data_IF_847902946818
#
_entry.id   IF_847902946818
#
_cell.length_a   1.000
_cell.length_b   1.000
_cell.length_c   1.000
_cell.angle_alpha   90.00
_cell.angle_beta   90.00
_cell.angle_gamma   90.00
#
_symmetry.space_group_name_H-M   'P 1'
#
loop_
_entity.id
_entity.type
_entity.pdbx_description
1 polymer ?
#
# COMPACT_ATOMS: atom_id res chain seq x y z
N UNK A 1 12.61 -18.72 -16.18
CA UNK A 1 13.34 -18.79 -14.74
C UNK A 1 13.03 -20.26 -14.02
N UNK A 2 11.87 -20.78 -13.53
CA UNK A 2 11.00 -21.55 -13.12
C UNK A 2 11.96 -23.16 -13.79
N UNK A 3 11.46 -22.81 -15.03
CA UNK A 3 12.11 -24.07 -15.92
C UNK A 3 13.23 -23.96 -16.07
N UNK A 4 14.20 -22.71 -15.92
CA UNK A 4 15.58 -22.40 -15.90
C UNK A 4 16.28 -23.05 -14.18
N UNK A 5 15.61 -23.13 -13.64
CA UNK A 5 15.44 -23.49 -11.96
C UNK A 5 15.84 -24.85 -11.93
N UNK A 6 14.67 -25.43 -12.85
CA UNK A 6 14.27 -26.85 -12.78
C UNK A 6 14.82 -28.14 -13.15
N UNK A 7 15.63 -27.24 -14.65
CA UNK A 7 17.14 -27.64 -15.51
C UNK A 7 18.34 -27.78 -14.69
N UNK A 8 18.23 -26.54 -13.85
CA UNK A 8 19.84 -26.40 -12.92
C UNK A 8 19.53 -27.56 -12.26
N UNK A 9 18.48 -28.13 -11.37
CA UNK A 9 18.45 -28.63 -10.62
C UNK A 9 18.37 -30.60 -10.93
N UNK A 10 17.91 -30.28 -12.21
CA UNK A 10 17.66 -31.96 -12.45
C UNK A 10 19.12 -32.43 -13.12
N UNK A 11 19.83 -31.06 -14.40
CA UNK A 11 20.70 -31.40 -15.15
C UNK A 11 22.29 -30.80 -14.33
N UNK A 12 22.41 -30.13 -13.27
CA UNK A 12 23.71 -29.45 -13.01
C UNK A 12 23.87 -28.50 -13.42
N UNK A 13 23.64 -27.66 -14.78
CA UNK A 13 23.54 -27.06 -15.62
C UNK A 13 21.92 -26.32 -15.81
N UNK A 14 22.13 -25.33 -16.33
CA UNK A 14 21.30 -24.56 -17.01
C UNK A 14 21.75 -23.60 -18.25
N UNK A 15 21.45 -22.53 -19.07
CA UNK A 15 21.76 -21.92 -20.10
C UNK A 15 21.38 -20.70 -19.55
N UNK A 16 22.14 -19.93 -18.96
CA UNK A 16 21.84 -18.25 -18.80
C UNK A 16 21.32 -17.54 -19.98
N UNK A 17 20.08 -17.37 -19.96
CA UNK A 17 19.54 -16.41 -21.30
C UNK A 17 19.92 -14.72 -20.65
N UNK A 18 19.88 -13.75 -21.49
CA UNK A 18 20.00 -11.99 -21.51
C UNK A 18 19.02 -11.79 -20.20
N UNK A 19 17.72 -12.78 -20.05
CA UNK A 19 16.81 -12.39 -19.42
C UNK A 19 17.12 -12.53 -17.72
N UNK A 20 18.20 -13.60 -17.38
CA UNK A 20 18.39 -13.95 -16.03
C UNK A 20 20.06 -12.98 -15.95
N UNK A 21 19.34 -12.29 -14.62
CA UNK A 21 20.64 -11.78 -14.32
C UNK A 21 21.76 -12.45 -12.62
N UNK A 22 22.44 -12.69 -12.62
CA UNK A 22 22.52 -12.77 -10.73
C UNK A 22 23.51 -11.55 -10.07
N UNK A 23 22.61 -11.67 -9.26
CA UNK A 23 22.34 -9.91 -8.89
C UNK A 23 23.97 -10.14 -7.76
N UNK A 24 24.41 -8.80 -7.19
CA UNK A 24 25.81 -8.63 -6.05
C UNK A 24 25.70 -9.79 -5.14
N UNK A 25 24.99 -10.53 -4.70
CA UNK A 25 24.74 -11.58 -3.63
C UNK A 25 24.63 -12.96 -4.39
N UNK A 26 25.13 -12.85 -5.68
CA UNK A 26 25.40 -14.18 -6.28
C UNK A 26 23.56 -15.07 -6.29
N UNK A 27 22.74 -14.07 -6.60
CA UNK A 27 21.53 -14.92 -6.56
C UNK A 27 20.97 -14.49 -8.02
N UNK A 28 20.82 -15.51 -8.59
CA UNK A 28 19.97 -15.62 -10.04
C UNK A 28 18.38 -14.89 -10.24
N UNK A 29 18.52 -13.61 -10.77
CA UNK A 29 17.27 -13.01 -11.03
C UNK A 29 16.44 -13.27 -11.92
N UNK A 30 15.24 -13.09 -12.13
CA UNK A 30 14.62 -12.99 -13.37
C UNK A 30 14.26 -11.46 -13.73
N UNK A 31 14.87 -10.60 -14.37
CA UNK A 31 15.06 -9.44 -14.46
C UNK A 31 13.71 -9.32 -16.02
N UNK A 32 12.51 -10.18 -16.00
CA UNK A 32 11.33 -9.49 -16.75
C UNK A 32 10.46 -10.56 -16.10
N UNK A 33 10.01 -11.53 -15.45
CA UNK A 33 8.92 -11.97 -14.52
C UNK A 33 8.72 -12.62 -13.33
N UNK A 34 7.74 -11.83 -12.83
CA UNK A 34 7.51 -12.20 -11.33
C UNK A 34 7.30 -13.42 -11.53
N UNK A 35 7.48 -14.59 -10.34
CA UNK A 35 7.78 -15.68 -9.55
C UNK A 35 5.82 -15.77 -9.33
N UNK A 36 5.47 -16.48 -10.11
CA UNK A 36 3.95 -17.13 -10.17
C UNK A 36 3.74 -16.80 -8.74
N UNK A 37 2.20 -16.30 -8.19
CA UNK A 37 2.06 -15.95 -6.85
C UNK A 37 1.61 -17.90 -6.43
N UNK A 38 2.56 -17.83 -5.00
CA UNK A 38 2.31 -19.41 -4.41
C UNK A 38 2.97 -20.41 -4.93
N UNK A 39 4.01 -20.28 -6.43
CA UNK A 39 4.76 -21.84 -6.45
C UNK A 39 5.57 -21.81 -5.72
N UNK A 40 6.76 -20.83 -5.65
CA UNK A 40 7.89 -20.28 -4.80
C UNK A 40 8.19 -19.06 -4.11
N UNK A 41 7.72 -19.16 -2.66
CA UNK A 41 7.72 -17.63 -2.69
C UNK A 41 8.93 -17.41 -2.04
N UNK A 42 10.38 -17.94 -1.85
CA UNK A 42 11.51 -17.13 -2.03
C UNK A 42 12.78 -17.97 -2.34
N UNK A 43 13.54 -17.90 -2.98
CA UNK A 43 15.10 -18.26 -3.26
C UNK A 43 16.15 -18.16 -2.29
N UNK A 44 16.62 -18.74 -1.47
CA UNK A 44 17.64 -18.50 -0.89
C UNK A 44 18.98 -18.99 -1.24
N UNK A 45 19.93 -18.54 -1.91
CA UNK A 45 21.62 -18.92 -2.00
C UNK A 45 22.14 -19.42 -0.57
N UNK A 46 22.72 -20.79 -0.12
CA UNK A 46 23.32 -21.23 0.68
C UNK A 46 24.61 -21.98 0.12
N UNK A 47 25.51 -21.30 0.12
CA UNK A 47 27.12 -21.91 -0.61
C UNK A 47 26.42 -22.15 -2.34
N UNK A 48 26.87 -23.51 -2.52
CA UNK A 48 26.73 -25.01 -3.53
C UNK A 48 25.09 -25.27 -3.34
N UNK A 49 24.49 -25.15 -2.44
CA UNK A 49 22.96 -25.22 -2.48
C UNK A 49 22.07 -24.22 -2.75
N UNK A 50 20.68 -24.84 -3.54
CA UNK A 50 19.55 -23.61 -3.92
C UNK A 50 18.52 -24.40 -2.72
N UNK A 51 17.87 -23.12 -1.85
CA UNK A 51 16.73 -23.55 -1.00
C UNK A 51 15.21 -23.11 -1.59
N UNK A 52 14.41 -23.43 -2.12
CA UNK A 52 13.45 -23.10 -1.83
C UNK A 52 12.30 -23.67 -1.18
N UNK A 53 11.68 -22.28 -0.64
CA UNK A 53 10.23 -21.90 -0.35
C UNK A 53 8.92 -22.24 -0.70
N UNK A 54 8.24 -22.98 -0.42
CA UNK A 54 6.45 -22.86 -1.10
C UNK A 54 5.91 -23.25 0.18
N UNK A 55 4.63 -22.61 -0.47
CA UNK A 55 3.60 -22.64 0.43
C UNK A 55 2.70 -24.30 -0.22
N UNK A 56 3.02 -24.80 -1.42
CA UNK A 56 2.51 -26.10 -1.72
C UNK A 56 3.01 -27.12 -1.62
N UNK A 57 2.12 -27.81 -1.25
CA UNK A 57 3.13 -29.44 -1.37
C UNK A 57 3.46 -30.08 -2.20
N UNK A 58 4.22 -31.19 -2.01
CA UNK A 58 5.16 -31.56 -2.72
C UNK A 58 4.29 -32.24 -4.33
N UNK A 59 3.00 -32.68 -3.63
CA UNK A 59 2.52 -33.20 -5.70
C UNK A 59 2.32 -32.07 -6.08
N UNK A 60 2.11 -30.67 -5.72
CA UNK A 60 1.57 -29.61 -6.59
C UNK A 60 3.05 -29.22 -7.17
N UNK A 61 3.89 -29.09 -6.15
CA UNK A 61 5.39 -28.96 -6.97
C UNK A 61 5.45 -30.37 -8.31
N UNK A 62 4.98 -31.30 -8.36
CA UNK A 62 5.06 -32.24 -9.24
C UNK A 62 4.40 -31.75 -10.13
N UNK A 63 3.30 -31.88 -10.24
CA UNK A 63 2.69 -30.75 -11.44
C UNK A 63 2.91 -29.93 -12.26
N UNK A 64 3.66 -28.70 -11.38
CA UNK A 64 4.18 -27.86 -11.90
C UNK A 64 5.13 -28.16 -12.88
N UNK A 65 6.42 -28.93 -12.30
CA UNK A 65 8.02 -29.12 -12.60
C UNK A 65 8.23 -29.70 -13.14
N UNK A 66 7.19 -30.64 -12.13
CA UNK A 66 7.52 -31.93 -13.31
C UNK A 66 7.38 -33.19 -12.02
N UNK A 67 7.89 -34.79 -12.25
CA UNK A 67 8.63 -35.56 -11.36
C UNK A 67 9.87 -35.71 -10.92
N UNK A 68 10.59 -35.77 -12.31
CA UNK A 68 12.41 -34.99 -12.25
C UNK A 68 13.06 -34.30 -11.37
N UNK A 69 12.18 -32.80 -11.79
CA UNK A 69 12.33 -31.55 -10.85
C UNK A 69 12.16 -32.30 -9.31
N UNK A 70 11.36 -32.79 -8.82
CA UNK A 70 11.10 -33.17 -7.37
C UNK A 70 11.74 -34.16 -6.86
N UNK A 71 12.17 -35.06 -7.95
CA UNK A 71 13.03 -36.22 -7.67
C UNK A 71 14.53 -35.72 -7.16
N UNK A 72 14.96 -34.79 -7.88
CA UNK A 72 16.23 -33.80 -7.83
C UNK A 72 16.20 -32.89 -6.23
N UNK A 73 15.44 -33.06 -6.20
CA UNK A 73 15.45 -31.83 -4.55
C UNK A 73 15.98 -33.08 -3.74
N UNK A 74 16.79 -32.57 -3.48
CA UNK A 74 17.70 -33.85 -2.08
C UNK A 74 16.99 -33.97 -0.56
N UNK A 75 16.79 -32.97 -0.21
CA UNK A 75 15.79 -32.86 1.47
C UNK A 75 14.93 -31.85 0.93
N UNK A 76 13.23 -32.48 1.29
CA UNK A 76 12.73 -31.90 0.96
C UNK A 76 11.81 -31.66 2.73
N UNK A 77 11.94 -30.70 3.17
CA UNK A 77 10.94 -30.53 4.71
C UNK A 77 9.75 -30.01 4.76
N UNK A 78 8.88 -30.60 5.03
CA UNK A 78 7.60 -30.12 5.16
C UNK A 78 6.89 -29.56 6.86
N UNK A 79 6.47 -28.41 6.43
CA UNK A 79 6.32 -27.45 7.87
C UNK A 79 4.90 -27.85 8.06
N UNK A 80 4.40 -28.30 9.32
CA UNK A 80 3.04 -28.34 9.61
C UNK A 80 2.95 -26.97 10.43
N UNK A 81 1.70 -26.90 10.40
CA UNK A 81 0.80 -25.60 11.31
C UNK A 81 1.29 -25.77 12.82
N UNK A 82 1.77 -24.98 13.38
CA UNK A 82 2.55 -24.85 14.57
C UNK A 82 0.87 -26.03 15.60
N UNK A 83 1.61 -26.92 16.49
CA UNK A 83 1.08 -27.39 17.36
C UNK A 83 0.59 -25.61 18.56
N UNK A 84 -0.23 -26.06 19.37
CA UNK A 84 -0.71 -24.69 20.50
C UNK A 84 0.38 -24.95 21.26
N UNK A 85 1.27 -25.97 21.74
CA UNK A 85 2.44 -26.03 22.63
C UNK A 85 3.67 -25.45 22.03
N UNK A 86 3.43 -25.32 20.80
CA UNK A 86 4.42 -25.29 20.12
C UNK A 86 4.56 -23.18 20.03
N UNK A 87 3.21 -22.91 19.71
CA UNK A 87 2.38 -21.30 19.72
C UNK A 87 2.82 -21.08 21.19
N UNK A 88 2.28 -21.55 22.19
CA UNK A 88 2.85 -21.08 23.62
C UNK A 88 4.25 -20.71 24.03
N UNK A 89 4.83 -21.74 23.65
CA UNK A 89 6.31 -21.56 23.78
C UNK A 89 7.07 -20.24 23.25
N UNK A 90 6.49 -20.28 22.09
CA UNK A 90 6.84 -19.46 20.88
C UNK A 90 6.65 -17.81 21.57
N UNK A 91 5.13 -18.00 22.09
CA UNK A 91 4.68 -16.45 22.58
C UNK A 91 5.20 -15.95 24.29
N UNK A 92 5.48 -17.05 24.82
CA UNK A 92 6.82 -16.87 25.82
C UNK A 92 7.89 -16.76 25.46
N UNK A 93 8.64 -16.88 24.67
CA UNK A 93 10.05 -16.22 24.25
C UNK A 93 9.56 -15.23 23.73
N UNK A 94 8.93 -14.53 23.01
CA UNK A 94 8.69 -13.40 22.15
C UNK A 94 8.26 -12.15 23.75
N UNK A 95 7.43 -12.65 24.42
CA UNK A 95 7.16 -12.03 25.67
C UNK A 95 8.81 -11.60 26.83
N UNK A 96 9.46 -12.83 26.92
CA UNK A 96 10.68 -12.95 27.58
C UNK A 96 11.46 -11.52 26.50
N UNK A 97 11.79 -11.89 25.75
CA UNK A 97 12.40 -10.93 24.65
C UNK A 97 11.89 -9.45 24.93
N UNK A 98 10.54 -9.37 24.87
CA UNK A 98 9.83 -7.91 25.42
C UNK A 98 10.03 -7.28 26.06
N UNK A 99 9.99 -8.16 27.80
CA UNK A 99 9.91 -7.84 28.88
C UNK A 99 11.76 -7.48 28.97
N UNK A 100 12.52 -8.34 28.14
CA UNK A 100 14.49 -7.54 28.34
C UNK A 100 14.40 -5.84 27.54
N UNK A 101 13.67 -5.85 26.23
CA UNK A 101 13.69 -4.57 25.69
C UNK A 101 13.03 -3.67 26.64
N UNK A 102 11.75 -4.16 27.36
CA UNK A 102 11.18 -2.54 28.01
C UNK A 102 12.35 -2.24 29.37
N UNK A 103 12.58 -3.40 29.74
CA UNK A 103 13.85 -3.33 31.12
C UNK A 103 15.07 -2.33 30.77
N UNK A 104 15.05 -2.61 29.40
CA UNK A 104 16.68 -1.73 28.85
C UNK A 104 16.71 -0.30 28.21
N UNK A 105 15.43 -0.13 27.90
CA UNK A 105 14.86 0.82 26.90
C UNK A 105 14.14 2.34 27.58
N UNK A 106 13.08 1.27 28.62
CA UNK A 106 11.93 2.44 29.63
C UNK A 106 12.23 2.12 31.37
N UNK A 107 13.06 1.14 31.38
CA UNK A 107 13.77 1.38 33.12
C UNK A 107 12.72 0.33 33.96
N UNK A 108 11.69 -0.01 33.27
CA UNK A 108 10.35 -1.03 33.83
C UNK A 108 10.19 -2.26 34.00
N UNK A 109 10.28 -2.88 34.77
CA UNK A 109 10.24 -4.42 34.82
C UNK A 109 8.73 -4.78 34.39
N UNK A 110 8.74 -5.63 32.88
CA UNK A 110 7.34 -6.21 32.27
C UNK A 110 7.15 -7.77 33.08
N UNK A 111 5.91 -7.63 33.71
CA UNK A 111 5.50 -8.86 34.21
C UNK A 111 4.16 -9.24 33.62
N UNK A 112 3.66 -10.82 32.95
CA UNK A 112 2.87 -11.25 32.19
C UNK A 112 2.47 -12.55 32.29
N UNK A 113 1.27 -12.96 32.65
CA UNK A 113 0.77 -13.90 33.22
C UNK A 113 0.42 -15.10 31.70
N UNK A 114 0.25 -16.54 32.14
CA UNK A 114 -0.57 -17.17 31.28
C UNK A 114 -1.52 -16.55 30.67
N UNK A 115 -2.33 -15.68 31.14
CA UNK A 115 -3.72 -14.80 29.91
C UNK A 115 -2.83 -14.24 28.91
N UNK A 116 -1.86 -13.64 28.89
CA UNK A 116 -1.15 -11.99 28.26
C UNK A 116 -0.74 -13.50 26.76
N UNK A 117 0.14 -14.87 27.72
CA UNK A 117 0.99 -15.69 26.59
C UNK A 117 -0.05 -16.16 25.91
N UNK A 118 -1.44 -16.48 26.14
CA UNK A 118 -2.18 -17.12 25.62
C UNK A 118 -3.45 -16.16 24.12
N UNK A 119 -3.36 -15.04 24.46
CA UNK A 119 -3.75 -13.48 24.25
C UNK A 119 -2.36 -13.48 22.80
N UNK A 120 -1.35 -13.43 23.16
CA UNK A 120 -0.02 -13.32 22.34
C UNK A 120 -0.12 -14.68 21.42
N UNK A 121 -0.31 -15.90 21.93
CA UNK A 121 0.10 -16.77 20.81
C UNK A 121 -1.51 -17.20 19.57
N UNK A 122 -2.54 -16.48 20.37
CA UNK A 122 -3.87 -16.22 19.18
C UNK A 122 -3.48 -15.20 18.32
N UNK A 123 -2.53 -14.62 18.41
CA UNK A 123 -2.29 -13.59 17.30
C UNK A 123 -1.84 -14.13 15.78
N UNK A 124 -1.43 -15.61 16.12
CA UNK A 124 -0.85 -16.61 14.81
C UNK A 124 -1.84 -17.10 14.36
N UNK A 125 -1.84 -16.12 12.80
CA UNK A 125 -2.92 -16.49 11.56
C UNK A 125 -2.21 -17.61 10.59
N UNK A 126 -2.99 -17.78 10.11
CA UNK A 126 -2.72 -18.93 8.69
C UNK A 126 -1.97 -18.10 7.62
N UNK A 127 -2.13 -16.64 7.73
CA UNK A 127 -1.62 -16.01 6.60
C UNK A 127 -0.51 -15.46 6.74
N UNK A 128 -0.49 -14.97 8.47
CA UNK A 128 0.63 -14.27 8.96
C UNK A 128 2.15 -14.92 9.54
N UNK A 129 1.35 -16.51 10.42
CA UNK A 129 2.12 -17.41 10.56
C UNK A 129 2.35 -16.74 12.49
N UNK A 130 4.05 -16.91 12.45
CA UNK A 130 4.35 -16.61 13.87
C UNK A 130 5.04 -15.05 13.72
N UNK A 131 5.05 -14.12 12.64
CA UNK A 131 5.17 -12.98 12.60
C UNK A 131 4.03 -12.01 12.99
N UNK A 132 3.06 -12.73 13.46
CA UNK A 132 1.85 -11.62 13.96
C UNK A 132 1.86 -11.77 15.75
N UNK A 133 3.14 -12.62 16.28
CA UNK A 133 3.36 -12.74 18.05
C UNK A 133 4.09 -11.63 18.07
N UNK A 134 5.38 -11.58 17.24
CA UNK A 134 5.93 -10.32 17.11
C UNK A 134 5.37 -9.16 17.18
N UNK A 135 4.46 -8.83 16.17
CA UNK A 135 3.94 -7.63 15.79
C UNK A 135 3.02 -7.26 17.12
N UNK A 136 2.77 -8.37 17.90
CA UNK A 136 1.96 -7.94 18.97
C UNK A 136 2.65 -7.60 19.89
N UNK A 137 3.80 -7.98 19.98
CA UNK A 137 5.13 -7.78 21.02
C UNK A 137 5.22 -6.43 20.75
N UNK A 138 5.50 -6.06 19.54
CA UNK A 138 5.97 -4.50 19.13
C UNK A 138 5.07 -3.60 19.81
N UNK A 139 3.82 -3.62 19.12
CA UNK A 139 1.92 -3.04 19.54
C UNK A 139 1.94 -2.87 20.95
N UNK A 140 2.81 -3.77 21.97
CA UNK A 140 2.67 -3.81 22.98
C UNK A 140 3.84 -2.84 23.44
N UNK A 141 4.94 -3.22 23.61
CA UNK A 141 6.21 -2.33 23.61
C UNK A 141 5.84 -0.55 23.24
N UNK A 142 5.30 -0.77 22.03
CA UNK A 142 4.74 0.88 21.42
C UNK A 142 4.24 1.45 22.91
N UNK A 143 3.08 1.17 22.92
CA UNK A 143 1.56 1.72 23.70
C UNK A 143 2.61 1.64 25.40
N UNK A 144 3.52 0.84 25.88
CA UNK A 144 4.30 1.03 27.42
C UNK A 144 5.19 2.27 26.55
N UNK A 145 5.69 2.44 25.52
CA UNK A 145 6.40 3.63 25.25
C UNK A 145 5.84 4.90 25.33
N UNK A 146 4.67 5.15 24.99
CA UNK A 146 3.57 6.24 24.55
C UNK A 146 3.21 6.30 26.27
N UNK A 147 2.93 5.65 27.46
CA UNK A 147 2.95 5.73 28.25
C UNK A 147 3.66 6.46 29.10
N UNK A 148 4.99 6.02 28.89
CA UNK A 148 6.30 6.95 29.48
C UNK A 148 6.68 7.84 29.01
N UNK A 149 6.02 8.41 27.46
CA UNK A 149 6.01 9.40 27.02
C UNK A 149 5.00 10.75 27.71
N UNK A 150 3.79 10.13 28.14
CA UNK A 150 3.16 10.93 28.23
C UNK A 150 3.04 11.26 30.21
N UNK A 151 3.86 10.03 30.88
CA UNK A 151 4.24 10.61 31.84
C UNK A 151 5.19 11.34 32.25
N UNK A 152 5.71 12.59 32.78
CA UNK A 152 6.22 13.83 33.27
C UNK A 152 7.94 12.98 33.81
N UNK A 153 7.29 11.91 34.35
CA UNK A 153 8.31 11.28 35.59
C UNK A 153 9.18 10.02 35.56
N UNK A 154 10.42 10.24 35.15
CA UNK A 154 11.06 9.05 35.47
C UNK A 154 10.19 7.84 36.24
N UNK A 155 9.47 7.31 35.28
CA UNK A 155 8.72 5.79 35.94
C UNK A 155 9.50 4.86 36.64
N UNK A 156 8.84 4.07 37.61
CA UNK A 156 10.38 3.04 38.23
C UNK A 156 9.27 2.06 38.68
N UNK A 157 9.22 1.28 38.49
CA UNK A 157 8.47 -0.09 39.20
C UNK A 157 8.33 -1.44 38.06
N UNK A 158 6.86 -2.23 38.48
CA UNK A 158 6.54 -2.89 37.45
C UNK A 158 5.24 -2.64 36.90
N UNK A 159 5.25 -3.15 35.33
CA UNK A 159 4.06 -3.08 34.74
C UNK A 159 3.78 -4.57 34.57
N UNK A 160 2.09 -4.79 35.34
CA UNK A 160 1.54 -5.86 34.81
C UNK A 160 0.88 -5.93 34.16
N UNK A 161 0.80 -7.00 32.79
CA UNK A 161 -0.74 -7.04 32.10
C UNK A 161 -1.06 -7.98 32.02
N UNK A 162 -2.71 -7.77 31.70
CA UNK A 162 -3.72 -8.46 32.08
C UNK A 162 -4.54 -8.93 30.59
N UNK A 163 -4.85 -10.27 30.30
CA UNK A 163 -5.35 -9.79 28.93
C UNK A 163 -7.23 -10.05 29.22
N UNK A 164 -7.86 -9.54 28.38
CA UNK A 164 -9.53 -9.75 28.51
C UNK A 164 -10.03 -9.84 27.29
N UNK A 165 -10.99 -10.48 27.10
CA UNK A 165 -11.65 -10.71 25.66
C UNK A 165 -11.85 -9.45 24.77
N UNK A 166 -11.59 -7.94 25.29
CA UNK A 166 -11.34 -7.02 24.38
C UNK A 166 -9.92 -6.18 23.64
N UNK A 167 -8.92 -7.16 24.70
CA UNK A 167 -7.81 -6.52 24.45
C UNK A 167 -6.55 -6.60 25.31
N UNK A 168 -5.74 -5.47 26.05
CA UNK A 168 -4.61 -5.99 26.96
C UNK A 168 -4.93 -5.14 27.75
N UNK A 169 -5.21 -4.95 29.09
CA UNK A 169 -5.38 -4.04 30.32
C UNK A 169 -3.77 -3.95 30.71
N UNK A 170 -2.86 -2.81 31.31
CA UNK A 170 -1.93 -2.84 31.99
C UNK A 170 -2.11 -1.95 33.41
N UNK A 171 -1.00 -2.33 34.27
CA UNK A 171 -0.80 -1.33 35.56
C UNK A 171 0.28 -1.19 36.11
N UNK A 172 0.79 0.15 36.14
CA UNK A 172 1.83 0.31 36.94
C UNK A 172 1.83 0.05 38.46
N UNK A 173 2.84 -0.47 38.79
CA UNK A 173 2.56 -0.92 40.36
C UNK A 173 1.04 -1.49 41.02
N UNK A 174 0.53 -0.35 41.78
CA UNK A 174 -0.38 -0.48 42.47
C UNK A 174 -1.33 -0.06 41.94
N UNK A 175 -1.27 0.69 40.71
CA UNK A 175 -2.29 1.75 40.28
C UNK A 175 -3.52 0.90 39.35
N UNK A 176 -4.54 1.26 39.05
CA UNK A 176 -5.77 1.06 38.79
C UNK A 176 -5.21 0.41 37.15
N UNK A 177 -5.83 -0.77 36.62
CA UNK A 177 -5.60 -1.21 35.26
C UNK A 177 -6.56 -0.08 34.29
N UNK A 178 -5.29 0.08 33.71
CA UNK A 178 -6.18 0.83 31.92
C UNK A 178 -6.19 0.16 31.22
N UNK A 179 -6.54 -0.37 30.13
CA UNK A 179 -6.68 -0.14 28.46
C UNK A 179 -5.34 -0.35 28.32
N UNK A 180 -4.22 -0.97 27.24
CA UNK A 180 -2.98 -0.38 27.08
C UNK A 180 -3.37 0.03 25.39
N UNK A 181 -4.02 -0.50 24.57
CA UNK A 181 -3.76 0.08 23.09
C UNK A 181 -4.69 1.14 22.95
N UNK A 182 -5.48 1.89 24.29
CA UNK A 182 -5.95 2.96 24.12
C UNK A 182 -4.74 4.05 24.49
N UNK A 183 -3.48 3.89 25.08
CA UNK A 183 -2.80 4.99 24.66
C UNK A 183 -1.53 4.41 23.48
N UNK A 184 -2.20 4.25 22.80
CA UNK A 184 -1.97 4.86 21.50
C UNK A 184 -2.46 5.29 20.77
N UNK A 185 -2.01 6.41 20.26
CA UNK A 185 -2.76 7.75 18.68
C UNK A 185 -3.53 6.54 18.15
N UNK A 186 -4.28 7.26 17.49
CA UNK A 186 -5.19 6.50 16.63
C UNK A 186 -4.31 5.97 15.25
N UNK A 187 -3.06 6.35 15.20
CA UNK A 187 -2.26 6.05 13.87
C UNK A 187 -1.87 4.65 14.42
N UNK A 188 -2.67 3.85 15.20
CA UNK A 188 -1.79 2.75 15.57
C UNK A 188 -2.87 1.79 16.03
N UNK A 189 -4.01 2.53 15.57
CA UNK A 189 -5.32 1.57 15.67
C UNK A 189 -5.44 0.97 14.40
N UNK A 190 -6.32 -0.62 14.17
CA UNK A 190 -6.05 -1.17 12.93
C UNK A 190 -6.26 -0.83 11.64
N UNK A 191 -6.51 0.62 11.35
CA UNK A 191 -7.33 1.12 10.10
C UNK A 191 -6.06 1.89 9.64
N UNK A 192 -4.82 2.28 10.44
CA UNK A 192 -3.77 2.77 9.61
C UNK A 192 -2.87 1.01 8.60
N UNK A 193 -3.18 -0.10 9.46
CA UNK A 193 -2.78 -1.48 8.96
C UNK A 193 -3.66 -1.78 7.93
N UNK A 194 -5.12 -1.44 7.68
CA UNK A 194 -5.89 -1.87 6.88
C UNK A 194 -5.67 -1.06 5.87
N UNK A 195 -5.43 0.66 5.83
CA UNK A 195 -4.87 1.23 4.93
C UNK A 195 -3.73 0.81 4.07
N UNK A 196 -2.58 0.63 5.06
CA UNK A 196 -1.53 -0.08 4.23
C UNK A 196 -1.42 -1.52 4.05
N UNK A 197 -2.64 -1.61 4.13
CA UNK A 197 -2.95 -3.18 3.12
C UNK A 197 -3.50 -2.89 1.82
N UNK A 198 -4.42 -1.65 1.81
CA UNK A 198 -5.18 -1.51 0.59
C UNK A 198 -4.30 -0.51 0.29
N UNK A 199 -3.32 -0.15 0.07
CA UNK A 199 -2.07 0.42 -0.80
C UNK A 199 -1.15 -0.53 -1.29
N UNK A 200 -0.44 -1.13 -0.26
CA UNK A 200 0.07 -2.60 -0.71
C UNK A 200 -0.86 -3.76 -1.45
N UNK A 201 -1.88 -3.82 -1.53
CA UNK A 201 -3.05 -4.37 -2.60
C UNK A 201 -2.96 -4.18 -3.65
N UNK A 202 -2.78 -2.87 -3.72
CA UNK A 202 -2.91 -2.07 -5.26
C UNK A 202 -1.45 -2.85 -6.16
N UNK A 203 -2.16 -2.60 -7.55
CA UNK A 203 -0.92 -3.21 -8.47
C UNK A 203 0.00 -1.92 -8.43
N UNK A 204 1.12 -2.71 -8.82
CA UNK A 204 2.56 -1.52 -9.40
C UNK A 204 2.62 -0.76 -8.22
N UNK A 205 2.75 0.76 -8.78
CA UNK A 205 2.94 2.09 -8.36
C UNK A 205 4.22 1.96 -7.18
N UNK A 206 5.04 1.49 -6.77
CA UNK A 206 6.09 0.92 -5.82
C UNK A 206 6.57 2.33 -4.83
N UNK A 207 7.25 3.25 -6.09
CA UNK A 207 7.67 4.51 -5.70
C UNK A 207 6.37 5.78 -5.28
N UNK A 208 5.51 5.47 -5.14
CA UNK A 208 4.35 6.18 -5.16
C UNK A 208 4.00 5.59 -3.70
N UNK A 209 3.96 4.47 -3.51
CA UNK A 209 3.39 3.80 -2.07
C UNK A 209 4.53 3.93 -0.83
N UNK A 210 5.66 3.88 -1.55
CA UNK A 210 6.88 4.43 -0.81
C UNK A 210 7.00 5.70 -0.06
N UNK A 211 7.15 6.79 -0.84
CA UNK A 211 6.35 7.65 -0.90
C UNK A 211 5.59 8.11 0.14
N UNK A 212 4.48 7.72 0.24
CA UNK A 212 3.40 8.15 1.00
C UNK A 212 3.26 7.41 2.08
N UNK A 213 3.92 6.47 2.48
CA UNK A 213 4.63 5.39 3.87
C UNK A 213 5.66 6.27 4.46
N UNK A 214 6.58 7.16 3.34
CA UNK A 214 7.50 8.10 4.29
C UNK A 214 7.11 9.09 4.57
N UNK A 215 5.90 9.70 4.12
CA UNK A 215 5.58 10.87 4.78
C UNK A 215 4.87 10.70 5.52
N UNK A 216 4.73 9.67 5.63
CA UNK A 216 3.42 9.08 7.19
C UNK A 216 4.43 9.05 8.25
N UNK A 217 5.42 8.42 7.90
CA UNK A 217 6.14 8.19 9.22
C UNK A 217 7.21 9.74 9.41
N UNK A 218 7.22 10.91 8.72
CA UNK A 218 7.51 11.47 8.70
C UNK A 218 7.03 12.56 9.69
N UNK A 219 5.29 12.26 9.20
CA UNK A 219 4.42 13.03 9.75
C UNK A 219 4.77 13.10 11.76
N UNK A 220 4.42 11.14 11.80
CA UNK A 220 4.55 10.54 13.23
C UNK A 220 5.62 10.82 13.96
N UNK A 221 7.14 11.49 13.05
CA UNK A 221 8.01 11.87 13.82
C UNK A 221 8.00 13.26 14.31
N UNK A 222 7.69 14.26 13.59
CA UNK A 222 7.29 15.10 13.87
C UNK A 222 6.70 15.17 15.07
N UNK A 223 5.14 14.55 14.91
CA UNK A 223 4.05 14.53 16.31
C UNK A 223 5.20 14.33 17.66
N UNK A 224 5.61 13.16 17.56
CA UNK A 224 6.77 13.05 18.56
C UNK A 224 7.60 13.83 19.61
N UNK A 225 7.89 14.87 18.00
CA UNK A 225 8.85 15.48 18.47
C UNK A 225 8.45 16.51 19.18
N UNK A 226 7.05 16.92 18.91
CA UNK A 226 6.13 18.41 19.65
C UNK A 226 5.31 17.73 21.16
N UNK A 227 4.98 16.11 20.99
CA UNK A 227 4.82 15.90 22.38
C UNK A 227 5.76 15.58 23.62
N UNK A 228 6.72 15.76 23.08
CA UNK A 228 8.37 15.85 23.64
C UNK A 228 8.58 17.20 23.47
N UNK A 229 8.20 18.10 23.58
CA UNK A 229 8.42 19.49 23.55
C UNK A 229 9.60 20.43 22.70
N UNK A 230 10.02 19.23 21.88
CA UNK A 230 11.12 19.92 20.66
C UNK A 230 10.49 20.74 19.97
N UNK A 231 11.55 21.74 19.02
CA UNK A 231 11.24 22.30 17.75
C UNK A 231 10.82 21.30 17.02
N UNK A 232 9.36 21.94 16.31
CA UNK A 232 9.38 21.02 14.97
C UNK A 232 9.56 21.58 13.52
N UNK A 233 9.80 21.03 12.40
CA UNK A 233 9.50 21.66 11.75
C UNK A 233 8.22 21.34 11.31
N UNK A 234 7.71 22.42 9.93
CA UNK A 234 6.49 23.04 9.52
C UNK A 234 6.64 21.97 8.51
N UNK A 235 6.11 21.08 8.16
CA UNK A 235 6.30 19.89 6.76
C UNK A 235 4.65 20.18 5.99
N UNK A 236 5.47 21.24 4.87
CA UNK A 236 4.19 21.16 3.93
C UNK A 236 3.52 19.89 3.21
N UNK A 237 2.42 19.65 3.34
CA UNK A 237 1.34 18.08 3.18
C UNK A 237 0.83 17.92 1.76
N UNK A 238 1.11 19.45 0.92
CA UNK A 238 0.53 20.10 0.33
C UNK A 238 1.46 18.80 -1.09
N UNK A 239 0.58 18.29 -2.21
CA UNK A 239 1.49 17.61 -2.99
C UNK A 239 0.62 17.57 -5.06
N UNK A 240 1.81 17.39 -5.45
CA UNK A 240 1.21 16.98 -6.72
C UNK A 240 1.62 15.61 -7.25
N UNK A 241 0.46 15.23 -8.02
CA UNK A 241 0.55 14.05 -8.45
C UNK A 241 0.47 13.91 -10.09
N UNK A 242 1.58 13.29 -10.83
CA UNK A 242 1.65 13.96 -12.17
C UNK A 242 2.05 12.15 -12.82
N UNK A 243 1.38 12.27 -13.72
CA UNK A 243 1.01 11.13 -14.86
C UNK A 243 0.10 10.74 -15.49
N UNK A 244 0.02 9.75 -16.68
CA UNK A 244 -0.97 9.66 -17.80
C UNK A 244 -2.38 9.30 -17.08
N UNK A 245 -3.41 9.54 -17.84
CA UNK A 245 -4.40 9.24 -17.82
C UNK A 245 -4.62 7.38 -17.35
N UNK A 246 -5.43 7.60 -16.48
CA UNK A 246 -5.61 5.75 -15.38
C UNK A 246 -4.71 5.42 -14.79
N UNK A 247 -3.55 6.39 -14.37
CA UNK A 247 -2.50 5.76 -13.41
C UNK A 247 -2.65 5.50 -12.29
N UNK A 248 -3.97 6.03 -11.66
CA UNK A 248 -4.46 5.77 -10.28
C UNK A 248 -4.07 6.74 -9.15
N UNK A 249 -3.96 8.26 -9.64
CA UNK A 249 -4.02 9.60 -9.10
C UNK A 249 -4.98 9.56 -7.90
N UNK A 250 -6.30 9.12 -8.34
CA UNK A 250 -7.26 9.87 -7.81
C UNK A 250 -7.70 8.54 -6.45
N UNK A 251 -7.30 7.55 -6.81
CA UNK A 251 -7.49 5.87 -5.80
C UNK A 251 -6.43 6.49 -4.90
N UNK A 252 -5.26 6.71 -5.25
CA UNK A 252 -4.29 7.04 -3.99
C UNK A 252 -4.58 8.11 -3.21
N UNK A 253 -4.92 9.38 -3.85
CA UNK A 253 -5.34 10.34 -3.12
C UNK A 253 -6.73 10.46 -1.95
N UNK A 254 -7.34 9.54 -2.46
CA UNK A 254 -8.21 8.81 -1.51
C UNK A 254 -7.89 7.95 -0.40
N UNK A 255 -7.08 7.60 -0.65
CA UNK A 255 -6.19 6.18 -0.10
C UNK A 255 -5.22 7.25 0.96
N UNK A 256 -4.73 8.40 0.71
CA UNK A 256 -3.67 8.99 1.40
C UNK A 256 -5.02 10.27 2.98
N UNK A 257 -5.93 10.44 1.80
CA UNK A 257 -6.85 11.49 2.96
C UNK A 257 -7.21 10.65 4.04
N UNK A 258 -7.56 9.37 3.94
CA UNK A 258 -7.53 7.93 4.82
C UNK A 258 -6.81 7.82 5.63
N UNK A 259 -5.45 7.80 4.86
CA UNK A 259 -4.51 7.55 5.49
C UNK A 259 -3.83 8.81 6.57
N UNK A 260 -4.29 10.19 6.49
CA UNK A 260 -4.11 11.05 6.95
C UNK A 260 -4.64 11.49 8.49
N UNK A 261 -6.21 10.73 8.14
CA UNK A 261 -7.07 10.75 8.90
C UNK A 261 -6.27 10.09 10.55
N UNK A 262 -5.90 8.62 9.42
CA UNK A 262 -5.63 7.47 10.22
C UNK A 262 -4.34 7.72 11.44
N UNK A 263 -3.42 8.41 10.79
CA UNK A 263 -1.90 9.10 11.71
C UNK A 263 -2.61 10.56 12.23
N UNK A 264 -3.58 11.12 12.43
CA UNK A 264 -4.08 12.05 13.37
C UNK A 264 -3.42 13.70 12.65
N UNK A 265 -2.92 13.24 11.37
CA UNK A 265 -2.57 14.30 10.68
C UNK A 265 -3.75 15.42 10.37
N UNK A 266 -4.61 14.61 10.12
CA UNK A 266 -5.83 15.41 9.61
C UNK A 266 -7.28 14.90 10.51
N UNK A 267 -7.92 15.88 10.71
CA UNK A 267 -9.15 15.47 11.54
C UNK A 267 -10.13 14.78 11.31
N UNK A 268 -10.61 14.86 9.88
CA UNK A 268 -11.24 14.47 8.47
C UNK A 268 -10.81 13.14 7.89
N UNK A 269 -11.21 12.88 6.85
CA UNK A 269 -10.80 12.34 6.07
C UNK A 269 -11.25 11.64 4.24
N UNK A 270 -11.99 13.39 4.46
CA UNK A 270 -12.75 13.32 3.33
C UNK A 270 -11.94 13.69 2.15
N UNK A 271 -12.35 13.22 0.88
CA UNK A 271 -11.68 13.91 -0.16
C UNK A 271 -12.41 14.87 -0.94
N UNK A 272 -12.43 16.31 -1.15
CA UNK A 272 -13.32 16.87 -1.73
C UNK A 272 -12.56 17.39 -3.49
N UNK A 273 -13.06 16.17 -4.27
CA UNK A 273 -12.78 16.09 -5.83
C UNK A 273 -13.36 17.08 -6.91
N UNK A 274 -12.35 17.93 -6.78
CA UNK A 274 -12.77 19.21 -7.74
C UNK A 274 -12.27 19.30 -9.57
N UNK A 275 -12.70 20.09 -10.36
CA UNK A 275 -12.00 20.51 -11.07
C UNK A 275 -11.90 21.69 -11.47
N UNK A 276 -11.64 22.09 -12.30
CA UNK A 276 -11.79 23.81 -13.33
C UNK A 276 -13.54 24.48 -12.69
N UNK A 277 -14.49 23.93 -13.22
CA UNK A 277 -15.79 24.12 -13.71
C UNK A 277 -16.08 24.54 -11.63
N UNK A 278 -15.80 23.62 -11.25
CA UNK A 278 -15.83 23.78 -9.58
C UNK A 278 -15.48 25.36 -8.46
N UNK A 279 -14.47 24.98 -9.31
CA UNK A 279 -13.28 26.45 -8.42
C UNK A 279 -13.61 27.95 -9.61
N UNK A 280 -13.50 28.03 -10.50
CA UNK A 280 -14.30 29.47 -11.39
C UNK A 280 -15.17 29.89 -11.60
N UNK A 281 -15.81 31.08 -10.75
CA UNK A 281 -17.12 31.19 -11.63
C UNK A 281 -17.25 31.64 -13.03
N UNK A 282 -18.21 32.04 -13.16
CA UNK A 282 -18.82 32.18 -14.46
C UNK A 282 -18.96 34.19 -15.27
N UNK A 283 -19.40 34.94 -14.04
CA UNK A 283 -19.23 36.00 -13.71
C UNK A 283 -18.08 37.18 -13.04
N UNK A 284 -17.32 37.78 -13.26
CA UNK A 284 -16.69 38.92 -12.61
C UNK A 284 -17.02 39.02 -11.20
N UNK A 285 -16.38 38.72 -10.42
CA UNK A 285 -16.35 38.83 -8.49
C UNK A 285 -16.94 37.56 -8.24
N UNK A 286 -17.12 36.58 -8.66
CA UNK A 286 -17.68 34.98 -8.31
C UNK A 286 -16.66 34.12 -8.03
N UNK A 287 -15.35 34.39 -8.91
CA UNK A 287 -14.81 33.15 -9.00
C UNK A 287 -13.84 32.91 -7.26
N UNK A 288 -13.52 33.75 -6.56
CA UNK A 288 -12.69 33.79 -4.74
C UNK A 288 -13.37 33.49 -3.91
N UNK A 289 -15.16 33.99 -4.20
CA UNK A 289 -15.82 33.38 -3.11
C UNK A 289 -16.70 31.94 -3.69
N UNK A 290 -16.39 31.78 -4.83
CA UNK A 290 -17.14 30.13 -5.06
C UNK A 290 -15.81 28.93 -4.35
N UNK A 291 -14.51 29.59 -5.15
CA UNK A 291 -12.90 28.72 -4.68
C UNK A 291 -12.53 28.38 -3.04
N UNK A 292 -13.21 30.12 -2.49
CA UNK A 292 -13.54 29.87 -0.83
C UNK A 292 -14.29 29.30 -0.34
N UNK A 293 -15.37 28.81 -1.57
CA UNK A 293 -16.26 27.98 -0.44
C UNK A 293 -15.87 26.30 -0.98
N UNK A 294 -14.86 26.17 -1.56
CA UNK A 294 -14.55 24.88 -1.75
C UNK A 294 -13.68 24.32 -0.89
N UNK A 295 -12.72 25.36 -0.92
CA UNK A 295 -11.47 25.39 0.21
C UNK A 295 -12.12 25.06 1.39
N UNK A 296 -13.57 25.83 2.27
CA UNK A 296 -14.46 25.81 3.34
C UNK A 296 -14.84 24.13 3.32
N UNK A 297 -15.33 23.44 2.74
CA UNK A 297 -15.98 22.12 2.55
C UNK A 297 -14.42 21.69 2.65
N UNK A 298 -13.60 21.51 2.16
CA UNK A 298 -11.71 20.70 2.10
C UNK A 298 -11.35 20.68 4.18
N UNK A 299 -11.73 21.61 4.48
CA UNK A 299 -10.85 21.45 5.69
C UNK A 299 -10.87 20.75 6.41
N UNK A 300 -10.48 20.14 7.29
CA UNK A 300 -10.00 19.03 8.12
C UNK A 300 -9.76 17.39 7.04
N UNK A 301 -9.86 17.49 5.50
CA UNK A 301 -9.39 16.63 4.80
C UNK A 301 -8.51 16.75 3.72
N UNK A 302 -8.82 16.18 2.25
CA UNK A 302 -8.06 16.59 1.33
C UNK A 302 -8.68 17.46 0.35
N UNK A 303 -8.30 18.40 -0.04
CA UNK A 303 -8.80 19.19 -1.70
C UNK A 303 -8.30 18.58 -3.11
N UNK A 304 -8.30 17.44 -3.66
CA UNK A 304 -8.14 17.14 -4.91
C UNK A 304 -8.57 17.45 -5.92
N UNK A 305 -7.92 18.62 -7.19
CA UNK A 305 -7.49 19.16 -8.22
C UNK A 305 -7.31 18.13 -9.32
N UNK A 306 -8.24 17.36 -9.75
CA UNK A 306 -8.10 16.77 -11.04
C UNK A 306 -7.99 18.36 -12.25
N UNK A 307 -6.94 17.45 -13.16
CA UNK A 307 -6.63 18.20 -14.58
C UNK A 307 -5.94 19.94 -13.63
N UNK A 308 -5.45 19.95 -13.15
CA UNK A 308 -5.26 21.85 -12.29
C UNK A 308 -4.42 22.61 -13.39
N UNK A 309 -3.87 21.63 -13.87
CA UNK A 309 -3.39 22.88 -15.22
C UNK A 309 -4.61 23.61 -15.89
N UNK A 310 -5.71 23.05 -16.04
CA UNK A 310 -6.85 23.47 -16.82
C UNK A 310 -7.57 25.36 -15.72
N UNK A 311 -6.43 25.17 -14.74
CA UNK A 311 -7.10 26.61 -13.76
C UNK A 311 -6.49 27.96 -14.79
N UNK A 312 -4.76 27.05 -15.56
CA UNK A 312 -4.41 28.50 -16.19
C UNK A 312 -4.59 28.12 -17.82
N UNK A 313 -5.38 29.30 -18.38
CA UNK A 313 -5.06 29.24 -20.00
C UNK A 313 -4.20 30.61 -20.63
N UNK A 314 -3.49 30.73 -19.60
CA UNK A 314 -2.76 32.23 -20.50
C UNK A 314 -2.87 33.14 -19.41
N UNK A 315 -1.83 34.13 -19.71
CA UNK A 315 -2.24 35.50 -19.09
C UNK A 315 -3.70 36.50 -19.07
N UNK A 316 -4.34 35.99 -20.02
CA UNK A 316 -5.28 36.76 -20.16
C UNK A 316 -6.28 36.13 -19.90
N UNK A 317 -6.29 34.88 -18.80
CA UNK A 317 -7.39 34.35 -18.14
C UNK A 317 -7.60 34.59 -16.65
N UNK A 318 -7.96 35.92 -16.46
CA UNK A 318 -8.56 36.52 -15.22
C UNK A 318 -9.00 35.75 -14.24
N UNK A 319 -10.01 35.00 -14.79
CA UNK A 319 -10.78 34.22 -13.75
C UNK A 319 -10.31 32.89 -12.98
N UNK A 320 -9.42 32.34 -14.12
CA UNK A 320 -8.36 31.08 -13.46
C UNK A 320 -7.29 31.44 -12.76
N UNK A 321 -6.67 33.00 -12.84
CA UNK A 321 -5.55 33.34 -12.04
C UNK A 321 -6.41 33.86 -10.81
N UNK A 322 -7.31 34.00 -10.46
CA UNK A 322 -7.75 34.65 -9.45
C UNK A 322 -8.30 33.17 -8.50
N UNK A 323 -8.79 32.36 -9.14
CA UNK A 323 -9.04 31.16 -8.52
C UNK A 323 -7.78 30.30 -7.69
N UNK A 324 -6.49 30.93 -8.62
CA UNK A 324 -5.53 29.57 -8.48
C UNK A 324 -4.68 31.08 -6.83
N UNK A 325 -4.57 32.44 -7.11
CA UNK A 325 -4.54 33.13 -6.18
C UNK A 325 -5.32 32.83 -4.61
N UNK A 326 -6.52 32.84 -4.94
CA UNK A 326 -7.35 32.19 -3.83
C UNK A 326 -6.97 31.42 -3.04
N UNK A 327 -7.09 29.83 -3.82
CA UNK A 327 -6.30 29.07 -3.72
C UNK A 327 -4.44 29.02 -2.76
N UNK A 328 -4.19 29.72 -3.19
CA UNK A 328 -2.59 29.99 -2.59
C UNK A 328 -3.05 30.52 -1.02
N UNK A 329 -3.52 31.60 -1.71
CA UNK A 329 -3.90 31.75 0.26
C UNK A 329 -4.52 31.40 0.60
N UNK A 330 -5.56 30.41 0.32
CA UNK A 330 -6.39 29.46 1.39
C UNK A 330 -5.63 28.46 2.06
N UNK A 331 -4.30 27.89 1.21
CA UNK A 331 -3.41 26.68 1.47
C UNK A 331 -3.07 27.34 2.81
N UNK A 332 -2.26 28.45 2.32
CA UNK A 332 -1.55 29.60 3.83
C UNK A 332 -2.26 29.00 4.76
N UNK A 333 -3.26 30.01 5.27
CA UNK A 333 -4.73 30.40 5.92
C UNK A 333 -4.68 28.98 6.60
N UNK A 334 -4.75 27.86 6.23
CA UNK A 334 -5.15 26.61 6.74
C UNK A 334 -4.26 25.83 6.51
N UNK A 335 -3.28 26.05 6.48
CA UNK A 335 -1.82 24.91 6.28
C UNK A 335 -1.98 23.79 7.06
N UNK A 336 -2.05 23.77 8.42
CA UNK A 336 -2.78 22.90 9.64
C UNK A 336 -3.85 22.15 9.26
N UNK A 337 -4.93 22.24 8.51
CA UNK A 337 -6.30 22.00 8.47
C UNK A 337 -6.57 21.34 7.39
N UNK A 338 -5.79 21.79 6.04
CA UNK A 338 -5.68 21.20 4.70
C UNK A 338 -4.42 20.64 4.04
N UNK A 339 -5.14 19.59 3.28
CA UNK A 339 -4.34 19.14 2.16
C UNK A 339 -4.33 19.27 0.70
N UNK A 340 -3.66 20.19 -0.19
CA UNK A 340 -3.98 20.68 -1.71
C UNK A 340 -3.31 19.08 -2.16
N UNK A 341 -4.24 18.54 -2.83
CA UNK A 341 -3.32 17.24 -4.00
C UNK A 341 -3.48 18.03 -5.33
N UNK A 342 -2.78 18.45 -5.89
CA UNK A 342 -3.12 18.78 -7.59
C UNK A 342 -2.69 18.13 -8.75
N UNK A 343 -3.26 17.79 -9.50
CA UNK A 343 -2.91 16.23 -10.41
C UNK A 343 -3.42 16.64 -12.06
N UNK A 344 -2.46 15.70 -12.68
CA UNK A 344 -2.54 16.62 -13.96
C UNK A 344 -1.47 15.76 -15.23
N UNK A 345 -1.32 15.87 -15.97
CA UNK A 345 -0.39 15.04 -16.69
C UNK A 345 1.23 16.00 -16.48
N UNK A 346 2.18 15.32 -16.93
CA UNK A 346 3.40 16.08 -16.48
C UNK A 346 4.13 17.33 -17.00
N UNK A 347 3.89 17.56 -18.19
CA UNK A 347 4.10 18.85 -19.16
C UNK A 347 3.32 19.74 -18.76
N UNK A 348 2.21 19.38 -18.84
CA UNK A 348 1.13 20.40 -18.40
C UNK A 348 1.01 21.39 -17.14
N UNK A 349 1.34 19.89 -16.08
CA UNK A 349 1.70 21.11 -14.82
C UNK A 349 2.95 21.61 -14.65
N UNK A 350 3.93 21.31 -15.42
CA UNK A 350 5.30 21.60 -15.10
C UNK A 350 5.07 23.31 -15.76
N UNK A 351 4.17 23.87 -17.35
CA UNK A 351 3.54 24.71 -17.35
C UNK A 351 2.94 25.19 -16.45
N UNK A 352 2.26 24.75 -15.90
CA UNK A 352 1.19 25.34 -15.30
C UNK A 352 1.78 26.17 -13.53
N UNK A 353 2.54 25.43 -13.08
CA UNK A 353 3.63 25.68 -11.97
C UNK A 353 4.57 27.12 -12.33
N UNK A 354 4.74 27.43 -13.38
CA UNK A 354 4.97 28.77 -13.80
C UNK A 354 4.24 29.88 -14.20
N UNK A 355 3.08 29.30 -14.08
CA UNK A 355 1.64 30.90 -13.64
C UNK A 355 1.63 31.10 -12.58
N UNK A 356 2.00 30.84 -11.63
CA UNK A 356 2.66 31.55 -10.04
C UNK A 356 3.65 31.08 -9.61
N UNK A 357 4.48 31.98 -9.11
CA UNK A 357 5.53 31.78 -8.16
C UNK A 357 5.27 30.97 -6.70
N UNK A 358 4.44 31.79 -6.53
CA UNK A 358 3.44 30.49 -4.77
C UNK A 358 3.00 29.51 -5.27
N UNK A 359 2.94 28.59 -6.52
CA UNK A 359 2.73 27.67 -6.20
C UNK A 359 3.45 26.61 -6.36
N UNK A 360 4.69 26.66 -6.57
CA UNK A 360 5.92 25.89 -6.77
C UNK A 360 6.54 25.85 -5.72
N UNK A 361 6.76 27.02 -4.95
CA UNK A 361 7.17 26.85 -3.09
C UNK A 361 6.45 26.21 -2.16
N UNK A 362 4.86 26.20 -2.67
CA UNK A 362 3.73 24.99 -1.78
C UNK A 362 3.48 24.05 -1.82
N UNK A 363 4.20 23.48 -3.12
CA UNK A 363 4.45 22.19 -3.51
C UNK A 363 5.18 21.71 -3.36
N UNK A 364 6.20 20.97 -2.43
CA UNK A 364 7.38 20.48 -2.06
C UNK A 364 7.13 18.70 -2.26
N UNK A 365 6.18 18.37 -2.57
CA UNK A 365 6.00 16.93 -2.67
C UNK A 365 5.25 16.58 -3.95
N UNK A 366 6.41 16.33 -5.63
CA UNK A 366 6.23 15.89 -6.45
C UNK A 366 6.28 14.32 -6.70
N UNK A 367 5.22 14.08 -6.89
CA UNK A 367 4.61 12.28 -7.04
C UNK A 367 4.67 11.97 -8.09
N UNK A 368 5.11 11.01 -9.21
CA UNK A 368 5.31 10.61 -10.75
C UNK A 368 4.31 9.65 -10.67
N UNK A 369 3.58 9.30 -11.17
CA UNK A 369 2.46 7.98 -11.43
C UNK A 369 3.26 7.92 -13.01
N UNK A 370 3.71 6.59 -12.83
CA UNK A 370 4.34 5.89 -14.11
C UNK A 370 3.31 5.09 -14.79
N UNK A 371 3.02 5.07 -16.03
CA UNK A 371 2.57 3.69 -16.64
C UNK A 371 3.20 2.31 -15.88
N UNK A 372 1.56 1.97 -16.16
CA UNK A 372 2.07 0.43 -15.68
C UNK A 372 2.43 -0.72 -17.09
N UNK A 373 2.99 -1.39 -16.34
CA UNK A 373 3.85 -2.43 -17.75
C UNK A 373 2.51 -3.42 -18.10
N UNK A 374 2.48 -3.80 -18.99
CA UNK A 374 1.59 -5.11 -19.49
C UNK A 374 1.39 -6.00 -18.89
N UNK A 375 2.46 -6.41 -17.96
CA UNK A 375 2.04 -7.70 -16.87
C UNK A 375 1.49 -6.94 -15.89
N UNK A 376 1.42 -5.92 -15.14
CA UNK A 376 0.72 -4.83 -14.74
C UNK A 376 -0.75 -4.66 -14.78
N UNK A 377 -1.21 -4.03 -16.03
CA UNK A 377 -2.02 -4.00 -16.41
C UNK A 377 -3.14 -5.71 -16.78
N UNK A 378 -2.70 -6.28 -16.66
CA UNK A 378 -2.62 -7.61 -17.12
C UNK A 378 -3.52 -8.16 -14.94
N UNK A 379 -2.61 -7.99 -13.99
CA UNK A 379 -2.84 -7.66 -12.96
C UNK A 379 -4.10 -7.05 -12.52
N UNK A 380 -4.09 -5.78 -13.24
CA UNK A 380 -5.21 -5.06 -12.81
C UNK A 380 -6.66 -5.71 -13.88
N UNK A 381 -6.15 -6.33 -14.53
CA UNK A 381 -7.63 -6.87 -15.43
C UNK A 381 -7.98 -8.13 -14.41
N UNK A 382 -7.34 -8.64 -13.65
CA UNK A 382 -7.71 -10.07 -12.77
C UNK A 382 -8.10 -9.20 -11.48
N UNK A 383 -7.72 -8.21 -11.22
CA UNK A 383 -8.22 -8.18 -9.47
C UNK A 383 -9.69 -7.35 -10.04
N UNK A 384 -9.93 -6.71 -11.33
CA UNK A 384 -11.06 -5.76 -11.31
C UNK A 384 -11.70 -6.97 -11.94
N UNK A 385 -11.74 -7.96 -12.77
CA UNK A 385 -12.63 -9.07 -12.36
C UNK A 385 -13.06 -9.99 -11.42
N UNK A 386 -12.22 -10.14 -10.43
CA UNK A 386 -12.27 -11.02 -9.27
C UNK A 386 -13.26 -9.99 -8.32
N UNK A 387 -13.10 -8.93 -8.56
CA UNK A 387 -14.03 -7.82 -7.73
C UNK A 387 -15.33 -7.90 -8.19
N UNK A 388 -15.49 -8.26 -9.83
CA UNK A 388 -16.71 -8.34 -10.11
C UNK A 388 -17.34 -9.48 -10.08
N UNK A 389 -16.88 -10.68 -9.39
CA UNK A 389 -17.28 -11.76 -9.40
C UNK A 389 -16.59 -12.77 -10.87
N UNK A 390 -15.89 -12.38 -11.59
CA UNK A 390 -15.85 -12.94 -12.98
C UNK A 390 -14.05 -13.68 -12.76
N UNK A 391 -13.88 -14.35 -13.26
CA UNK A 391 -12.43 -14.90 -13.38
C UNK A 391 -12.14 -15.33 -15.14
N UNK A 392 -10.33 -15.17 -15.09
CA UNK A 392 -10.35 -14.81 -16.65
C UNK A 392 -9.34 -16.18 -16.67
N UNK A 393 -9.62 -16.85 -17.92
CA UNK A 393 -9.20 -18.12 -18.24
C UNK A 393 -7.95 -17.86 -18.53
N UNK A 394 -6.76 -18.83 -17.60
CA UNK A 394 -5.70 -19.10 -18.12
C UNK A 394 -4.80 -18.66 -19.79
N UNK A 395 -6.31 -19.66 -20.44
CA UNK A 395 -5.65 -18.91 -22.42
C UNK A 395 -5.87 -17.26 -22.63
N UNK A 396 -6.49 -16.72 -21.64
CA UNK A 396 -6.45 -14.96 -22.06
C UNK A 396 -5.50 -14.19 -21.63
N UNK A 397 -4.46 -14.91 -20.78
CA UNK A 397 -2.89 -14.32 -20.11
C UNK A 397 -2.61 -13.52 -21.60
N UNK A 398 -1.57 -14.91 -22.44
CA UNK A 398 -1.43 -13.94 -23.66
C UNK A 398 -1.68 -12.89 -24.81
N UNK A 399 -2.45 -13.18 -25.30
CA UNK A 399 -3.51 -12.16 -25.78
C UNK A 399 -3.92 -11.06 -25.44
N UNK A 400 -4.22 -10.86 -24.01
CA UNK A 400 -4.02 -9.95 -23.06
C UNK A 400 -2.81 -9.05 -23.07
N UNK A 401 -1.60 -9.87 -22.38
CA UNK A 401 -0.22 -9.33 -22.62
C UNK A 401 -0.05 -8.68 -23.77
N UNK A 402 -0.52 -9.32 -24.97
CA UNK A 402 0.13 -8.77 -26.15
C UNK A 402 -0.57 -7.26 -26.90
N UNK A 403 -1.85 -7.43 -25.94
CA UNK A 403 -2.87 -6.50 -26.60
C UNK A 403 -2.66 -5.39 -25.87
N UNK A 404 -2.20 -5.09 -24.50
CA UNK A 404 -1.18 -4.23 -23.71
C UNK A 404 0.10 -3.93 -24.27
N UNK A 405 0.72 -4.86 -24.47
CA UNK A 405 2.21 -4.07 -25.12
C UNK A 405 1.83 -3.10 -26.92
N UNK A 406 0.94 -3.77 -27.38
CA UNK A 406 0.47 -3.00 -28.56
C UNK A 406 -0.04 -1.88 -28.49
N UNK A 407 -0.82 -1.42 -27.86
CA UNK A 407 -1.67 -0.51 -27.32
C UNK A 407 -0.43 0.83 -26.56
N UNK A 408 0.60 0.50 -25.56
CA UNK A 408 1.61 0.94 -25.33
C UNK A 408 2.54 1.55 -26.16
N UNK A 409 3.14 0.64 -27.14
CA UNK A 409 3.93 1.11 -28.03
C UNK A 409 3.32 2.00 -29.18
N UNK A 410 2.03 2.06 -29.44
CA UNK A 410 1.29 2.65 -30.34
C UNK A 410 1.43 4.34 -29.62
N UNK A 411 0.90 4.60 -28.54
CA UNK A 411 0.88 5.87 -27.86
C UNK A 411 0.87 5.73 -26.79
N UNK A 412 1.87 5.36 -25.49
CA UNK A 412 1.89 5.53 -24.23
C UNK A 412 1.17 6.63 -23.46
N UNK A 413 0.62 8.18 -23.97
CA UNK A 413 0.20 9.22 -23.42
C UNK A 413 -1.58 8.41 -23.47
N UNK A 414 -1.98 8.01 -24.90
CA UNK A 414 -3.57 7.48 -25.01
C UNK A 414 -3.50 6.11 -24.82
N UNK A 415 -3.33 5.57 -24.31
CA UNK A 415 -3.11 3.76 -23.94
C UNK A 415 -3.90 4.02 -22.78
N UNK A 416 -4.41 4.81 -21.82
CA UNK A 416 -5.25 4.76 -21.00
C UNK A 416 -5.31 4.18 -19.71
N UNK A 417 -3.86 3.29 -19.37
CA UNK A 417 -3.13 2.42 -18.38
C UNK A 417 -4.49 1.58 -17.51
N UNK A 418 -4.39 1.77 -16.23
CA UNK A 418 -5.84 1.21 -15.51
C UNK A 418 -7.36 1.35 -16.17
N UNK A 419 -8.02 2.75 -16.83
CA UNK A 419 -9.07 2.65 -17.76
C UNK A 419 -9.00 1.75 -18.76
N UNK A 420 -7.74 1.40 -19.22
CA UNK A 420 -7.58 0.29 -20.62
C UNK A 420 -8.38 -1.16 -20.24
N UNK A 421 -7.45 -0.93 -19.22
CA UNK A 421 -7.75 -2.63 -18.08
C UNK A 421 -9.22 -2.57 -18.14
N UNK A 422 -9.64 -1.55 -17.77
CA UNK A 422 -11.12 -1.73 -17.06
C UNK A 422 -12.36 -1.97 -18.40
N UNK A 423 -11.94 -1.07 -19.22
CA UNK A 423 -12.54 -1.17 -20.72
C UNK A 423 -12.82 -2.58 -21.72
N UNK A 424 -11.68 -3.05 -21.39
CA UNK A 424 -11.68 -4.40 -21.86
C UNK A 424 -11.99 -5.12 -21.27
N UNK A 425 -12.17 -5.34 -20.21
CA UNK A 425 -12.96 -6.43 -18.92
C UNK A 425 -14.46 -6.05 -19.52
N UNK A 426 -14.53 -4.95 -19.20
CA UNK A 426 -16.23 -4.69 -19.43
C UNK A 426 -16.89 -4.90 -20.84
N UNK A 427 -16.03 -4.49 -22.00
CA UNK A 427 -16.18 -5.58 -23.33
C UNK A 427 -16.61 -6.94 -23.13
N UNK A 428 -15.14 -7.79 -22.31
CA UNK A 428 -15.46 -8.78 -22.31
C UNK A 428 -16.37 -9.55 -21.61
N UNK A 429 -16.60 -8.75 -20.33
CA UNK A 429 -18.22 -9.11 -19.85
C UNK A 429 -19.16 -9.10 -20.67
N UNK A 430 -19.67 -8.11 -21.08
CA UNK A 430 -20.45 -7.68 -22.30
C UNK A 430 -20.25 -8.97 -23.52
N UNK A 431 -19.70 -9.28 -23.93
CA UNK A 431 -19.55 -10.27 -24.80
C UNK A 431 -19.61 -11.61 -24.33
N UNK A 432 -19.10 -12.29 -22.91
CA UNK A 432 -19.26 -13.16 -22.34
C UNK A 432 -20.81 -13.92 -22.13
N UNK A 433 -22.14 -12.89 -21.92
CA UNK A 433 -22.91 -12.46 -21.84
C UNK A 433 -23.79 -12.79 -22.93
N UNK A 434 -23.15 -12.64 -24.04
CA UNK A 434 -23.74 -13.20 -26.03
C UNK A 434 -23.15 -14.03 -25.38
N UNK A 435 -22.15 -14.83 -25.54
CA UNK A 435 -21.84 -16.12 -25.53
C UNK A 435 -22.60 -17.16 -24.94
N UNK A 436 -23.05 -16.98 -23.57
CA UNK A 436 -23.68 -17.64 -22.78
C UNK A 436 -25.06 -17.70 -22.59
N UNK A 437 -25.51 -16.77 -23.50
CA UNK A 437 -27.49 -16.59 -24.20
C UNK A 437 -27.08 -17.94 -25.54
N UNK A 438 -26.20 -18.09 -26.30
CA UNK A 438 -25.48 -19.39 -27.41
C UNK A 438 -25.59 -20.65 -26.64
N UNK A 439 -24.88 -20.47 -25.38
CA UNK A 439 -24.48 -21.76 -24.83
C UNK A 439 -24.58 -21.62 -23.40
N UNK A 440 -26.41 -21.99 -22.92
CA UNK A 440 -26.33 -21.90 -21.75
C UNK A 440 -25.91 -22.46 -20.49
N UNK A 441 -25.10 -23.95 -20.98
CA UNK A 441 -24.42 -24.94 -20.16
C UNK A 441 -22.97 -24.56 -19.55
N UNK A 442 -22.24 -23.20 -19.99
CA UNK A 442 -21.10 -22.83 -20.14
C UNK A 442 -21.37 -22.18 -19.02
N UNK A 443 -19.75 -22.21 -17.97
CA UNK A 443 -19.39 -21.38 -16.57
C UNK A 443 -19.93 -20.10 -16.93
N UNK A 444 -20.60 -19.95 -16.24
CA UNK A 444 -21.15 -18.09 -15.82
C UNK A 444 -20.23 -17.31 -15.66
N UNK A 445 -19.30 -17.49 -14.26
CA UNK A 445 -17.99 -16.66 -13.79
C UNK A 445 -16.62 -16.56 -14.94
N UNK A 446 -16.30 -17.17 -15.88
CA UNK A 446 -15.63 -17.41 -16.91
C UNK A 446 -15.76 -16.91 -18.13
N UNK A 447 -14.40 -15.70 -18.05
CA UNK A 447 -14.23 -15.43 -19.29
C UNK A 447 -13.33 -15.92 -20.57
N UNK A 448 -13.63 -15.81 -21.63
CA UNK A 448 -12.68 -16.47 -22.67
C UNK A 448 -12.14 -15.79 -23.82
N UNK A 449 -10.77 -16.14 -24.42
CA UNK A 449 -10.26 -15.76 -25.32
C UNK A 449 -11.43 -15.35 -26.47
N UNK A 450 -12.41 -16.48 -26.46
CA UNK A 450 -13.41 -15.50 -27.92
C UNK A 450 -14.19 -14.37 -26.87
N UNK A 451 -13.93 -13.79 -25.86
CA UNK A 451 -15.28 -12.82 -24.83
C UNK A 451 -14.24 -11.49 -25.25
N UNK A 452 -12.74 -11.80 -25.98
CA UNK A 452 -12.11 -10.64 -25.82
C UNK A 452 -12.11 -9.89 -27.14
N UNK A 453 -12.51 -8.97 -27.33
CA UNK A 453 -12.38 -7.52 -28.64
C UNK A 453 -10.99 -6.90 -28.60
N UNK A 454 -9.90 -7.78 -28.62
CA UNK A 454 -8.74 -7.04 -28.80
C UNK A 454 -8.02 -6.38 -30.18
#
# INVERSE_FOLDING_TARGET
FLKTLADLAVKGSAPLSSRYLVNKEGILVDAGTALAPGAVSRITPCGKYLVFFSQKGREVLADKFGAAFVSALGDVCETSAFAREALAALAAQQLNALAAKVKTRLGLTLSAGADVRDYVAAQCSPKQGAAGLSACCDKIFRALSEYCLQTDAALTGTITLTAREDGLDFALNDAGPQKLFDLLPAAYTGAVEEIRKELNDLVGLAPVKEYVFGLADNIQVQQRRAAAGLKTASLSMHMIFTGNPGTGKTTIARLVAKYLKAIGALKGGQLVEVSRGDLVGRYTGHTAPLTNSVIQSALGGVLFIDEAYSLYRGEQDSFGLEAIDTLVKGMEDHRDELVVILAGYTREMETFLTANSGLASRFPNKIEFPDYTADELLDITNVLARGKGYRLAESCTEPLRGYYERRQAEDARTAGNGRLARNTLEKAIFNQSRRLVAEPAAELDVILPSDLEL
#
